data_IF_803681391411
#
_entry.id   IF_803681391411
#
_cell.length_a   1.000
_cell.length_b   1.000
_cell.length_c   1.000
_cell.angle_alpha   90.00
_cell.angle_beta   90.00
_cell.angle_gamma   90.00
#
_symmetry.space_group_name_H-M   'P 1'
#
loop_
_entity.id
_entity.type
_entity.pdbx_description
1 polymer ?
#
# COMPACT_ATOMS: atom_id res chain seq x y z
N UNK A 1 30.55 15.33 4.02
CA UNK A 1 30.25 16.30 4.94
C UNK A 1 31.68 16.68 5.30
N UNK A 2 32.50 17.57 4.53
CA UNK A 2 33.88 17.72 4.89
C UNK A 2 34.08 18.94 6.00
N UNK A 3 32.61 19.13 5.88
CA UNK A 3 33.29 21.13 6.47
C UNK A 3 31.88 21.33 7.71
N UNK A 4 31.22 20.13 8.18
CA UNK A 4 30.14 19.98 9.08
C UNK A 4 30.65 19.51 10.09
N UNK A 5 30.88 19.97 11.59
CA UNK A 5 30.97 18.91 12.68
C UNK A 5 29.65 18.55 12.94
N UNK A 6 28.93 16.97 14.00
CA UNK A 6 28.31 16.78 14.96
C UNK A 6 28.58 17.34 15.68
N UNK A 7 27.28 18.06 16.15
CA UNK A 7 27.35 18.80 17.77
C UNK A 7 26.60 17.55 19.01
N UNK A 8 25.42 16.99 18.36
CA UNK A 8 24.57 15.95 18.98
C UNK A 8 25.07 14.37 18.82
N UNK A 9 25.23 13.86 20.02
CA UNK A 9 25.29 11.94 20.51
C UNK A 9 24.70 11.76 18.92
N UNK A 10 23.61 12.07 18.64
CA UNK A 10 22.91 11.00 17.55
C UNK A 10 23.95 11.29 16.32
N UNK A 11 24.50 12.82 16.25
CA UNK A 11 24.60 12.95 14.94
C UNK A 11 26.56 12.39 14.67
N UNK A 12 26.83 12.08 15.61
CA UNK A 12 28.32 11.52 16.02
C UNK A 12 27.90 10.46 15.64
N UNK A 13 27.05 9.20 16.25
CA UNK A 13 26.93 7.99 15.26
C UNK A 13 26.75 7.90 14.40
N UNK A 14 26.11 8.69 13.32
CA UNK A 14 25.79 8.82 12.19
C UNK A 14 26.95 8.83 11.71
N UNK A 15 28.04 9.95 11.81
CA UNK A 15 28.95 10.49 10.90
C UNK A 15 30.29 8.92 11.65
N UNK A 16 30.27 7.91 12.59
CA UNK A 16 30.35 6.68 13.16
C UNK A 16 29.75 5.36 11.92
N UNK A 17 28.85 5.52 11.51
CA UNK A 17 28.64 4.59 10.72
C UNK A 17 28.79 4.81 9.57
N UNK A 18 28.77 6.04 8.77
CA UNK A 18 29.21 6.37 7.69
C UNK A 18 30.67 5.91 7.23
N UNK A 19 31.35 6.34 8.38
CA UNK A 19 32.89 5.79 8.24
C UNK A 19 33.11 4.55 8.27
N UNK A 20 32.41 3.32 8.57
CA UNK A 20 32.40 2.53 8.96
C UNK A 20 31.93 1.53 7.81
N UNK A 21 31.02 2.36 6.58
CA UNK A 21 30.26 1.65 5.43
C UNK A 21 28.92 1.31 5.84
N UNK A 22 28.57 1.07 7.04
CA UNK A 22 27.05 0.57 7.79
C UNK A 22 26.37 1.44 7.64
N UNK A 23 26.20 2.83 6.84
CA UNK A 23 25.07 3.55 6.70
C UNK A 23 24.23 2.66 5.73
N UNK A 24 23.10 2.61 6.66
CA UNK A 24 21.44 1.97 5.42
C UNK A 24 21.79 3.40 5.31
N UNK A 25 21.10 3.40 3.36
CA UNK A 25 21.17 4.74 2.53
C UNK A 25 19.38 4.84 3.32
N UNK A 26 19.10 5.99 3.24
CA UNK A 26 17.37 5.94 2.94
C UNK A 26 17.23 6.47 1.73
N UNK A 27 17.07 5.08 1.10
CA UNK A 27 16.12 5.29 -0.22
C UNK A 27 14.84 5.99 -0.26
N UNK A 28 14.49 6.74 -1.24
CA UNK A 28 13.25 7.20 -1.35
C UNK A 28 12.32 6.29 -1.79
N UNK A 29 11.11 6.01 -0.85
CA UNK A 29 10.56 4.92 -1.50
C UNK A 29 9.67 4.98 -2.80
N UNK A 30 10.49 4.24 -3.69
CA UNK A 30 10.15 4.02 -4.85
C UNK A 30 8.97 3.01 -4.91
N UNK A 31 7.84 3.63 -5.37
CA UNK A 31 6.28 3.30 -5.59
C UNK A 31 6.45 3.00 -6.90
N UNK A 32 5.54 1.55 -7.29
CA UNK A 32 5.14 1.88 -8.94
C UNK A 32 4.07 2.55 -8.77
N UNK A 33 3.95 3.07 -9.97
CA UNK A 33 2.79 4.14 -10.52
C UNK A 33 1.89 3.61 -10.98
N UNK A 34 1.23 3.39 -10.43
CA UNK A 34 -0.50 3.21 -10.15
C UNK A 34 -0.92 2.47 -9.03
N UNK A 35 -0.14 1.90 -7.89
CA UNK A 35 -0.05 1.40 -6.54
C UNK A 35 -0.83 2.25 -6.01
N UNK A 36 -1.11 1.28 -4.57
CA UNK A 36 -1.47 2.39 -3.61
C UNK A 36 0.08 2.04 -2.24
N UNK A 37 0.45 3.10 -1.66
CA UNK A 37 1.56 3.56 -0.65
C UNK A 37 0.54 3.61 0.42
N UNK A 38 -0.51 3.69 0.77
CA UNK A 38 -1.23 3.19 2.25
C UNK A 38 -1.03 1.84 2.30
N UNK A 39 -0.41 1.08 3.59
CA UNK A 39 -0.09 -0.22 3.90
C UNK A 39 -1.19 -0.30 5.19
N UNK A 40 -2.08 -1.21 5.00
CA UNK A 40 -3.06 -1.45 6.41
C UNK A 40 -3.55 -2.73 5.56
N UNK A 41 -3.16 -3.40 4.98
CA UNK A 41 -2.05 -3.99 5.30
C UNK A 41 -1.22 -3.95 3.53
N UNK A 42 -1.96 -3.24 3.25
CA UNK A 42 -1.88 -3.06 1.48
C UNK A 42 -2.67 -3.13 0.54
N UNK A 43 -2.65 -2.99 -0.89
CA UNK A 43 -3.30 -3.63 -1.92
C UNK A 43 -2.62 -4.73 -2.70
N UNK A 44 -1.72 -3.64 -4.08
CA UNK A 44 -0.75 -4.40 -4.56
C UNK A 44 0.22 -5.13 -4.26
N UNK A 45 0.80 -4.59 -2.98
CA UNK A 45 2.17 -5.23 -2.10
C UNK A 45 1.78 -4.57 -0.78
N UNK A 46 2.68 -5.51 0.10
CA UNK A 46 2.07 -5.21 1.25
C UNK A 46 3.53 -4.10 2.29
N UNK A 47 3.41 -3.80 3.63
CA UNK A 47 4.74 -3.16 4.11
C UNK A 47 6.11 -3.26 3.94
N UNK A 48 5.99 -5.07 4.05
CA UNK A 48 7.30 -5.66 3.68
C UNK A 48 7.96 -5.61 2.36
N UNK A 49 6.81 -4.64 1.16
CA UNK A 49 7.26 -5.24 0.22
C UNK A 49 7.22 -6.41 -0.67
N UNK A 50 6.17 -7.32 0.02
CA UNK A 50 5.63 -8.51 -0.15
C UNK A 50 4.09 -8.62 -0.92
N UNK A 51 3.60 -10.02 -0.73
CA UNK A 51 2.21 -9.69 -0.72
C UNK A 51 1.76 -11.15 0.47
N UNK A 52 2.47 -11.67 1.40
CA UNK A 52 2.35 -12.44 2.32
C UNK A 52 1.28 -11.75 3.43
N UNK A 53 1.12 -10.67 3.69
CA UNK A 53 0.85 -9.93 4.58
C UNK A 53 -0.84 -9.49 3.87
N UNK A 54 -0.87 -9.31 2.42
CA UNK A 54 -1.76 -8.92 2.48
C UNK A 54 -3.01 -9.84 2.59
N UNK A 55 -4.17 -10.18 2.68
CA UNK A 55 -5.59 -10.70 2.96
C UNK A 55 -5.25 -11.94 1.85
N UNK A 56 -5.63 -13.29 2.04
CA UNK A 56 -5.37 -14.56 1.49
C UNK A 56 -6.64 -15.11 1.71
N UNK A 57 -7.23 -15.54 0.59
CA UNK A 57 -7.28 -14.97 -0.37
C UNK A 57 -7.69 -13.27 -0.52
N UNK A 58 -7.12 -12.53 -1.43
CA UNK A 58 -7.48 -11.18 -1.96
C UNK A 58 -8.57 -11.11 -1.01
N UNK A 59 -10.37 -11.94 -1.89
CA UNK A 59 -11.50 -11.49 -1.67
C UNK A 59 -12.32 -11.16 -0.68
N UNK A 60 -11.13 -12.15 0.25
CA UNK A 60 -11.53 -11.98 1.95
C UNK A 60 -11.54 -10.87 2.62
N UNK A 61 -10.65 -9.43 1.69
CA UNK A 61 -10.24 -7.98 2.22
C UNK A 61 -11.13 -7.21 1.10
N UNK A 62 -11.61 -7.41 -0.13
CA UNK A 62 -11.93 -7.33 -0.55
C UNK A 62 -12.79 -5.90 -0.75
N UNK A 63 -14.28 -6.35 0.31
CA UNK A 63 -15.30 -5.61 0.81
C UNK A 63 -14.64 -4.91 2.73
N UNK A 64 -13.58 -5.13 3.12
CA UNK A 64 -12.90 -4.57 3.79
C UNK A 64 -12.19 -2.90 3.26
N UNK A 65 -11.67 -3.29 2.07
CA UNK A 65 -11.44 -2.36 1.24
C UNK A 65 -12.70 -1.39 0.84
N UNK A 66 -13.86 -2.13 0.21
CA UNK A 66 -14.79 -1.27 -0.70
C UNK A 66 -15.39 -0.52 0.51
N UNK A 67 -16.09 -0.95 1.44
CA UNK A 67 -17.32 -0.50 2.08
C UNK A 67 -16.85 0.47 2.51
N UNK A 68 -15.64 0.67 3.72
CA UNK A 68 -14.77 2.32 4.12
C UNK A 68 -14.11 3.20 2.98
N UNK A 69 -14.19 2.63 1.79
CA UNK A 69 -13.19 3.62 0.65
C UNK A 69 -11.74 3.78 0.68
N UNK A 70 -11.22 2.40 1.53
CA UNK A 70 -9.98 2.24 2.23
C UNK A 70 -8.78 2.79 0.72
N UNK A 71 -9.01 2.21 0.11
CA UNK A 71 -7.90 2.36 -1.65
C UNK A 71 -9.15 2.68 -2.54
N UNK A 72 -9.25 3.84 -2.61
CA UNK A 72 -10.37 4.14 -3.75
C UNK A 72 -10.08 4.24 -5.14
N UNK A 73 -8.81 3.92 -5.08
CA UNK A 73 -8.34 4.60 -6.66
C UNK A 73 -8.08 3.35 -7.16
N UNK A 74 -7.56 1.81 -6.88
CA UNK A 74 -7.95 0.73 -7.16
C UNK A 74 -9.00 0.24 -6.95
N UNK A 75 -9.86 0.12 -5.58
CA UNK A 75 -11.20 -0.62 -5.08
C UNK A 75 -12.28 0.22 -5.36
N UNK A 76 -13.38 0.06 -6.33
CA UNK A 76 -14.38 0.73 -5.84
C UNK A 76 -15.08 0.56 -5.22
N UNK A 77 -15.08 2.28 -4.43
CA UNK A 77 -15.91 2.45 -2.96
C UNK A 77 -17.44 2.22 -2.88
N UNK A 78 -18.20 1.20 -2.12
CA UNK A 78 -19.45 0.92 -2.46
C UNK A 78 -20.21 2.13 -0.99
N UNK A 79 -19.37 2.67 0.06
CA UNK A 79 -20.08 3.91 1.14
C UNK A 79 -20.03 5.38 0.23
N UNK A 80 -19.41 5.06 -0.92
CA UNK A 80 -19.93 6.54 -1.35
C UNK A 80 -20.26 6.33 -3.03
N UNK A 81 -19.45 6.41 -3.93
CA UNK A 81 -18.84 6.67 -5.31
C UNK A 81 -19.72 5.12 -5.84
N UNK A 82 -19.77 4.41 -5.76
CA UNK A 82 -20.21 3.11 -6.34
C UNK A 82 -21.19 2.15 -5.44
N UNK A 83 -22.09 2.38 -4.65
CA UNK A 83 -22.69 2.01 -3.88
C UNK A 83 -23.47 0.55 -4.16
N UNK A 84 -23.83 0.13 -5.35
CA UNK A 84 -24.08 -1.10 -6.09
C UNK A 84 -23.18 -1.88 -6.11
N UNK A 85 -21.53 -1.51 -6.60
CA UNK A 85 -20.67 -2.40 -7.13
C UNK A 85 -21.07 -3.88 -6.63
N UNK A 86 -20.96 -4.31 -5.38
CA UNK A 86 -21.10 -5.43 -5.11
C UNK A 86 -22.50 -6.23 -5.35
N UNK A 87 -23.60 -5.61 -5.61
CA UNK A 87 -24.86 -6.07 -5.73
C UNK A 87 -25.08 -7.53 -6.22
N UNK A 88 -24.17 -7.94 -7.20
CA UNK A 88 -24.83 -9.14 -7.49
C UNK A 88 -23.30 -10.07 -6.76
N UNK A 89 -22.53 -9.67 -6.10
CA UNK A 89 -21.64 -11.03 -5.28
C UNK A 89 -21.53 -10.70 -3.92
N UNK A 90 -22.77 -11.14 -3.23
CA UNK A 90 -22.84 -10.99 -1.36
C UNK A 90 -21.70 -11.72 -0.97
N UNK A 91 -21.12 -12.64 -1.99
CA UNK A 91 -20.45 -13.78 -1.15
C UNK A 91 -18.91 -13.86 -2.06
N UNK A 92 -18.20 -13.23 -2.38
CA UNK A 92 -16.77 -12.29 -2.84
C UNK A 92 -16.24 -14.11 -3.10
N UNK A 93 -16.29 -15.32 -2.22
CA UNK A 93 -15.47 -16.45 -2.54
C UNK A 93 -16.22 -17.14 -3.67
N UNK A 94 -17.25 -16.86 -3.93
CA UNK A 94 -18.10 -17.42 -4.61
C UNK A 94 -18.71 -16.41 -6.19
N UNK A 95 -18.95 -15.69 -5.90
CA UNK A 95 -19.15 -14.73 -6.94
C UNK A 95 -18.22 -13.81 -7.13
N UNK A 96 -17.18 -13.54 -7.23
CA UNK A 96 -16.26 -12.37 -7.53
C UNK A 96 -16.45 -12.14 -8.65
N UNK A 97 -16.50 -13.35 -10.11
CA UNK A 97 -16.28 -12.74 -11.47
C UNK A 97 -17.70 -11.83 -11.84
N UNK A 98 -19.07 -11.89 -11.19
CA UNK A 98 -19.45 -10.39 -11.20
C UNK A 98 -19.24 -9.05 -10.79
N UNK A 99 -18.00 -8.70 -10.68
CA UNK A 99 -17.77 -7.51 -10.00
C UNK A 99 -17.11 -7.11 -10.80
N UNK A 100 -17.69 -5.64 -11.70
CA UNK A 100 -16.85 -4.99 -12.68
C UNK A 100 -15.82 -3.52 -12.67
N UNK A 101 -14.60 -3.42 -13.48
CA UNK A 101 -14.43 -2.38 -13.67
C UNK A 101 -15.32 -1.24 -13.59
N UNK A 102 -15.07 0.05 -13.11
CA UNK A 102 -15.66 1.38 -13.00
C UNK A 102 -15.23 2.29 -13.99
N UNK A 103 -13.66 2.03 -14.46
CA UNK A 103 -13.65 2.91 -15.49
C UNK A 103 -14.16 2.63 -17.28
N UNK A 104 -14.63 3.89 -17.21
CA UNK A 104 -15.65 3.68 -18.58
C UNK A 104 -14.62 2.98 -19.74
N UNK A 105 -15.11 2.16 -20.36
CA UNK A 105 -14.26 1.61 -21.82
C UNK A 105 -14.28 2.83 -22.72
N UNK A 106 -12.49 2.67 -23.33
CA UNK A 106 -12.55 3.84 -23.84
C UNK A 106 -12.82 3.22 -25.52
#
# INVERSE_FOLDING_TARGET
MKHLKPITPKAKLLEETLKEGNANEVVAMSSVVGCVTTFDPGWEVDSDGGVASLCQPMEADLYGCSDPCWWPTQVPDTSSSYKKWSEKAPATKDDWRELENVYPKM
#
